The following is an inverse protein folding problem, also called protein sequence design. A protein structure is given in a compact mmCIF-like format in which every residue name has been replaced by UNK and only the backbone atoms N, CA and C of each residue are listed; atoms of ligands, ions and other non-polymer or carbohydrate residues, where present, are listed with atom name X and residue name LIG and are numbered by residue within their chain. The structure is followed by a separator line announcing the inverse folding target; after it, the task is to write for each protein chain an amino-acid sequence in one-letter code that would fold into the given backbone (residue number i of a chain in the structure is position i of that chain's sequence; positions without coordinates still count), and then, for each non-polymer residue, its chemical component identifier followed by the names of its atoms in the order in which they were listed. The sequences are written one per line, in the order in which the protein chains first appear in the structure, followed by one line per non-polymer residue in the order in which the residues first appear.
data_IF_035194994013
#
_entry.id   IF_035194994013
#
_cell.length_a   1.000
_cell.length_b   1.000
_cell.length_c   1.000
_cell.angle_alpha   90.00
_cell.angle_beta   90.00
_cell.angle_gamma   90.00
#
_symmetry.space_group_name_H-M   'P 1'
#
loop_
_entity.id
_entity.type
_entity.pdbx_description
1 polymer ?
#
# COMPACT_ATOMS: atom_id res chain seq x y z
N UNK A 1 -42.71 -6.47 16.51
CA UNK A 1 -42.06 -7.63 17.31
C UNK A 1 -41.79 -8.63 16.04
N UNK A 2 -40.79 -9.53 15.63
CA UNK A 2 -40.44 -10.96 15.53
C UNK A 2 -39.94 -11.97 15.59
N UNK A 3 -40.37 -13.20 15.28
CA UNK A 3 -39.64 -14.11 16.05
C UNK A 3 -38.33 -14.35 15.82
N UNK A 4 -37.58 -15.03 16.85
CA UNK A 4 -36.11 -15.05 16.39
C UNK A 4 -35.60 -16.45 17.32
N UNK A 5 -35.07 -16.96 16.61
CA UNK A 5 -34.50 -18.23 17.67
C UNK A 5 -33.06 -17.58 18.64
N UNK A 6 -33.20 -18.12 19.79
CA UNK A 6 -31.92 -17.97 20.37
C UNK A 6 -31.19 -19.46 20.39
N UNK A 7 -30.08 -18.60 20.07
CA UNK A 7 -29.16 -19.75 19.74
C UNK A 7 -27.60 -19.14 20.73
N UNK A 8 -26.66 -20.64 21.03
CA UNK A 8 -25.55 -19.98 21.79
C UNK A 8 -24.43 -19.44 20.47
N UNK A 9 -23.73 -18.48 20.65
CA UNK A 9 -23.02 -17.66 20.14
C UNK A 9 -21.95 -18.21 19.48
N UNK A 10 -21.14 -19.57 19.86
CA UNK A 10 -20.84 -20.19 19.20
C UNK A 10 -21.20 -21.23 18.10
N UNK A 11 -22.53 -21.81 18.34
CA UNK A 11 -23.40 -22.35 17.18
C UNK A 11 -23.87 -21.23 16.38
N UNK A 12 -23.70 -20.50 16.11
CA UNK A 12 -24.72 -19.21 15.14
C UNK A 12 -24.44 -19.94 13.92
N UNK A 13 -23.81 -19.91 12.96
CA UNK A 13 -23.37 -20.59 11.59
C UNK A 13 -23.91 -21.97 11.46
N UNK A 14 -24.16 -22.71 12.48
CA UNK A 14 -24.55 -24.09 11.77
C UNK A 14 -26.05 -23.83 12.64
N UNK A 15 -26.70 -22.88 12.88
CA UNK A 15 -27.94 -22.98 12.71
C UNK A 15 -28.50 -21.63 11.78
N UNK A 16 -27.71 -21.24 11.10
CA UNK A 16 -28.50 -20.51 10.30
C UNK A 16 -28.51 -20.93 8.74
N UNK A 17 -27.37 -22.46 8.88
CA UNK A 17 -27.39 -23.14 7.78
C UNK A 17 -28.68 -23.91 7.62
N UNK A 18 -28.75 -24.44 8.94
CA UNK A 18 -30.14 -25.36 9.64
C UNK A 18 -31.47 -24.74 8.92
N UNK A 19 -31.49 -23.33 9.34
CA UNK A 19 -32.97 -22.85 9.09
C UNK A 19 -32.71 -22.56 7.71
N UNK A 20 -32.13 -22.00 7.28
CA UNK A 20 -31.67 -22.05 5.50
C UNK A 20 -32.16 -23.14 4.83
N UNK A 21 -31.66 -24.29 4.85
CA UNK A 21 -32.22 -25.41 4.26
C UNK A 21 -33.53 -25.51 4.36
N UNK A 22 -34.20 -25.39 5.46
CA UNK A 22 -35.65 -25.48 5.34
C UNK A 22 -36.46 -24.46 5.37
N UNK A 23 -35.61 -23.14 4.73
CA UNK A 23 -36.80 -22.01 4.41
C UNK A 23 -37.41 -21.11 5.72
N UNK A 24 -36.42 -21.00 6.91
CA UNK A 24 -37.57 -21.00 8.08
C UNK A 24 -36.55 -19.49 8.33
N UNK A 25 -35.58 -19.39 7.62
CA UNK A 25 -34.51 -17.52 7.94
C UNK A 25 -35.33 -16.58 7.08
N UNK A 26 -35.49 -15.70 8.00
CA UNK A 26 -35.87 -14.19 7.48
C UNK A 26 -34.91 -13.69 7.29
N UNK A 27 -33.87 -13.82 5.95
CA UNK A 27 -33.12 -13.62 5.17
C UNK A 27 -32.79 -11.94 5.48
N UNK A 28 -33.72 -11.23 5.15
CA UNK A 28 -33.72 -9.45 5.25
C UNK A 28 -33.86 -9.13 6.83
N UNK A 29 -33.42 -9.80 7.65
CA UNK A 29 -33.24 -9.35 8.77
C UNK A 29 -32.53 -9.42 9.81
N UNK A 30 -31.66 -9.04 10.27
CA UNK A 30 -30.57 -9.01 11.10
C UNK A 30 -30.41 -10.03 12.01
N UNK A 31 -29.16 -10.90 12.24
CA UNK A 31 -28.98 -11.41 13.42
C UNK A 31 -28.96 -10.30 14.74
N UNK A 32 -29.53 -10.68 15.63
CA UNK A 32 -29.31 -9.57 16.81
C UNK A 32 -28.32 -10.59 18.13
N UNK A 33 -27.52 -9.26 18.79
CA UNK A 33 -26.43 -9.99 19.61
C UNK A 33 -27.35 -9.63 21.26
N UNK A 34 -27.72 -10.96 21.63
CA UNK A 34 -28.05 -11.10 22.96
C UNK A 34 -27.25 -11.62 23.96
N UNK A 35 -25.67 -10.69 24.46
CA UNK A 35 -24.93 -10.98 25.06
C UNK A 35 -24.32 -12.22 24.88
N UNK A 36 -24.34 -13.28 25.16
CA UNK A 36 -23.16 -14.62 24.91
C UNK A 36 -24.38 -15.27 23.76
N UNK A 37 -25.64 -14.98 23.60
CA UNK A 37 -26.15 -15.35 22.52
C UNK A 37 -26.59 -14.84 21.43
N UNK A 38 -27.22 -15.28 20.36
CA UNK A 38 -27.54 -14.63 18.87
C UNK A 38 -29.07 -15.04 19.17
N UNK A 39 -29.82 -13.88 18.67
CA UNK A 39 -30.81 -14.26 17.96
C UNK A 39 -31.30 -14.19 16.46
N UNK A 40 -31.59 -14.97 16.06
CA UNK A 40 -31.73 -15.76 14.72
C UNK A 40 -32.93 -15.57 14.31
N UNK A 41 -33.12 -14.47 12.67
CA UNK A 41 -34.55 -14.33 12.76
C UNK A 41 -35.46 -15.31 12.10
N UNK A 42 -36.80 -15.37 12.36
CA UNK A 42 -37.70 -16.65 11.63
C UNK A 42 -38.23 -15.99 11.02
N UNK A 43 -38.86 -16.68 9.74
CA UNK A 43 -40.16 -16.10 8.38
C UNK A 43 -41.06 -16.68 9.16
N UNK A 44 -42.55 -16.40 8.78
CA UNK A 44 -43.78 -17.16 9.00
C UNK A 44 -43.83 -18.07 8.95
N UNK A 45 -43.34 -19.27 8.26
CA UNK A 45 -42.92 -20.84 8.02
C UNK A 45 -42.32 -21.42 8.99
N UNK A 46 -41.39 -20.96 9.70
CA UNK A 46 -40.49 -21.12 10.47
C UNK A 46 -41.70 -21.92 11.84
N UNK A 47 -41.68 -22.87 12.61
CA UNK A 47 -42.56 -23.68 13.51
C UNK A 47 -42.41 -22.73 14.84
N UNK A 48 -43.27 -23.14 15.57
CA UNK A 48 -43.41 -22.28 17.02
C UNK A 48 -42.45 -22.58 18.31
N UNK A 49 -41.20 -24.31 17.59
CA UNK A 49 -40.48 -25.13 18.68
C UNK A 49 -39.82 -25.15 17.71
N UNK A 50 -38.51 -25.38 18.10
CA UNK A 50 -37.00 -25.37 16.93
C UNK A 50 -36.24 -25.98 18.26
N UNK A 51 -35.93 -27.74 18.25
CA UNK A 51 -34.86 -28.27 18.72
C UNK A 51 -35.02 -27.62 20.16
N UNK A 52 -36.38 -27.43 20.66
CA UNK A 52 -36.14 -27.68 22.35
C UNK A 52 -35.35 -25.87 22.51
N UNK A 53 -35.23 -24.89 21.66
CA UNK A 53 -34.17 -23.70 21.86
C UNK A 53 -35.48 -22.62 22.03
N UNK A 54 -35.16 -21.60 22.90
CA UNK A 54 -35.85 -20.30 23.27
C UNK A 54 -35.97 -19.70 21.66
N UNK A 55 -37.30 -19.12 21.61
CA UNK A 55 -37.88 -18.01 20.38
C UNK A 55 -37.81 -16.93 21.45
N UNK A 56 -37.64 -15.93 21.20
CA UNK A 56 -37.92 -14.48 21.43
C UNK A 56 -38.40 -13.68 20.40
N UNK A 57 -39.24 -12.70 20.98
CA UNK A 57 -39.73 -11.52 19.87
C UNK A 57 -38.79 -10.46 20.28
N UNK A 58 -38.22 -9.88 19.28
CA UNK A 58 -37.56 -9.14 19.29
C UNK A 58 -37.86 -8.17 17.64
N UNK A 59 -37.58 -6.98 17.86
CA UNK A 59 -37.94 -6.08 17.08
C UNK A 59 -36.85 -6.14 15.91
N UNK A 60 -37.43 -6.26 14.55
CA UNK A 60 -36.84 -6.31 13.66
C UNK A 60 -35.83 -5.56 13.17
N UNK A 61 -34.34 -5.41 12.75
CA UNK A 61 -33.87 -4.57 12.28
C UNK A 61 -33.03 -5.11 11.03
N UNK A 62 -32.66 -4.09 10.34
CA UNK A 62 -32.41 -4.21 9.00
C UNK A 62 -30.76 -4.73 8.96
N UNK A 63 -30.25 -5.38 7.88
CA UNK A 63 -28.91 -5.96 8.35
C UNK A 63 -27.83 -4.98 7.62
N UNK A 64 -26.88 -4.48 9.05
CA UNK A 64 -25.88 -3.46 8.55
C UNK A 64 -25.34 -3.77 6.99
N UNK A 65 -25.44 -2.88 6.17
CA UNK A 65 -24.78 -3.18 4.93
C UNK A 65 -23.32 -3.46 4.86
N UNK A 66 -22.32 -4.41 3.99
CA UNK A 66 -21.59 -5.11 4.31
C UNK A 66 -20.27 -4.22 3.28
N UNK A 67 -21.35 -3.75 2.12
CA UNK A 67 -21.07 -3.12 0.86
C UNK A 67 -21.32 -1.98 0.63
N UNK A 68 -20.17 -1.04 0.35
CA UNK A 68 -20.84 0.47 -0.07
C UNK A 68 -21.93 0.47 -1.46
N UNK A 69 -22.16 -0.34 -2.01
CA UNK A 69 -23.04 -1.27 -3.09
C UNK A 69 -24.21 -1.22 -2.21
N UNK A 70 -24.56 -1.72 -1.21
CA UNK A 70 -26.11 -2.04 -0.54
C UNK A 70 -26.82 -0.87 0.17
N UNK A 71 -25.73 0.28 -0.13
CA UNK A 71 -26.26 1.64 0.09
C UNK A 71 -26.83 2.17 -1.04
N UNK A 72 -26.42 1.75 -2.12
CA UNK A 72 -27.34 2.19 -3.48
C UNK A 72 -28.84 1.60 -3.05
N UNK A 73 -30.28 2.12 -4.06
CA UNK A 73 -31.36 2.08 -4.43
C UNK A 73 -31.08 0.54 -5.24
N UNK A 74 -32.01 -0.20 -4.65
CA UNK A 74 -32.10 -1.88 -5.46
C UNK A 74 -32.18 -1.78 -7.39
N UNK A 75 -32.74 -0.65 -7.28
CA UNK A 75 -33.44 -0.25 -8.69
C UNK A 75 -32.02 0.18 -9.46
N UNK A 76 -31.23 0.95 -8.97
CA UNK A 76 -30.17 1.28 -9.76
C UNK A 76 -28.93 0.31 -9.39
N UNK A 77 -29.33 -0.54 -8.58
CA UNK A 77 -27.89 -1.31 -8.51
C UNK A 77 -28.15 -3.08 -9.01
N UNK A 78 -29.56 -3.35 -9.13
CA UNK A 78 -29.93 -4.31 -10.17
C UNK A 78 -29.57 -3.89 -11.90
N UNK A 79 -29.78 -2.58 -12.28
CA UNK A 79 -29.51 -2.27 -13.49
C UNK A 79 -28.39 -2.68 -13.57
N UNK A 80 -27.20 -2.00 -12.86
CA UNK A 80 -25.75 -2.11 -13.41
C UNK A 80 -25.21 -3.06 -12.62
N UNK A 81 -25.36 -4.18 -12.12
CA UNK A 81 -25.15 -5.30 -11.01
C UNK A 81 -23.43 -5.46 -11.66
N UNK A 82 -23.00 -5.82 -12.82
CA UNK A 82 -21.53 -6.10 -13.52
C UNK A 82 -20.96 -5.16 -13.84
N UNK A 83 -21.29 -3.48 -12.94
CA UNK A 83 -20.48 -2.63 -13.58
C UNK A 83 -20.00 -1.87 -12.16
N UNK A 84 -20.43 -2.24 -11.29
CA UNK A 84 -20.18 -1.70 -10.30
C UNK A 84 -18.41 -1.82 -9.85
N UNK A 85 -17.92 -0.42 -9.20
CA UNK A 85 -16.16 -1.34 -9.00
C UNK A 85 -16.49 -1.61 -7.36
N UNK A 86 -15.86 -2.76 -7.93
CA UNK A 86 -14.86 -4.32 -7.17
C UNK A 86 -13.48 -3.60 -6.73
N UNK A 87 -12.99 -2.89 -6.86
CA UNK A 87 -11.59 -2.74 -6.71
C UNK A 87 -11.23 -1.35 -6.22
N UNK A 88 -10.99 -1.66 -4.95
CA UNK A 88 -10.28 0.29 -4.91
C UNK A 88 -9.36 0.16 -4.06
N UNK A 89 -8.16 1.57 -4.09
CA UNK A 89 -7.32 1.45 -3.09
C UNK A 89 -7.51 2.71 -1.71
N UNK A 90 -7.19 2.04 -0.67
CA UNK A 90 -7.91 3.08 0.76
C UNK A 90 -6.17 3.02 0.60
N UNK A 91 -6.11 4.57 0.67
CA UNK A 91 -4.57 5.24 1.30
C UNK A 91 -5.66 6.47 2.56
N UNK A 92 -4.99 6.04 3.82
CA UNK A 92 -5.38 6.94 4.73
C UNK A 92 -6.78 6.96 4.77
N UNK A 93 -7.44 8.25 4.55
CA UNK A 93 -8.88 8.65 4.85
C UNK A 93 -9.39 8.69 3.27
N UNK A 94 -8.67 8.56 2.45
CA UNK A 94 -8.79 8.26 0.68
C UNK A 94 -9.19 7.04 0.46
N UNK A 95 -10.11 7.04 -0.52
CA UNK A 95 -10.71 5.87 -1.44
C UNK A 95 -10.88 6.29 -2.66
N UNK A 96 -9.95 5.23 -3.49
CA UNK A 96 -9.74 5.62 -4.66
C UNK A 96 -10.38 4.63 -5.55
N UNK A 97 -10.94 5.06 -6.77
CA UNK A 97 -11.07 3.43 -7.52
C UNK A 97 -11.97 4.20 -9.04
N UNK A 98 -10.86 3.43 -9.61
CA UNK A 98 -11.69 3.31 -11.30
C UNK A 98 -13.39 3.31 -11.30
N UNK A 99 -13.66 4.15 -12.23
CA UNK A 99 -15.12 4.04 -12.97
C UNK A 99 -15.23 3.50 -14.44
N UNK A 100 -15.68 2.40 -13.84
CA UNK A 100 -16.37 2.17 -15.32
C UNK A 100 -16.96 2.95 -16.20
N UNK A 101 -17.27 3.23 -17.74
CA UNK A 101 -17.79 3.44 -18.23
C UNK A 101 -19.33 3.82 -18.31
N UNK A 102 -19.36 2.32 -17.82
CA UNK A 102 -20.87 2.50 -17.99
C UNK A 102 -22.40 2.42 -16.63
N UNK A 103 -21.35 3.43 -15.65
CA UNK A 103 -21.12 3.98 -14.24
C UNK A 103 -21.35 5.29 -14.10
N UNK A 104 -20.69 6.15 -15.32
CA UNK A 104 -19.59 6.73 -14.97
C UNK A 104 -21.05 8.23 -14.55
N UNK A 105 -21.62 8.31 -15.20
CA UNK A 105 -23.27 9.33 -15.00
C UNK A 105 -23.04 9.18 -13.24
N UNK A 106 -22.99 7.88 -12.57
CA UNK A 106 -23.39 8.00 -10.98
C UNK A 106 -22.33 7.83 -10.13
N UNK A 107 -21.63 8.93 -10.43
CA UNK A 107 -20.26 9.16 -9.78
C UNK A 107 -20.51 9.50 -8.68
N UNK A 108 -21.97 10.57 -8.30
CA UNK A 108 -22.42 10.86 -7.21
C UNK A 108 -22.62 10.27 -6.62
N UNK A 109 -23.76 9.33 -6.73
CA UNK A 109 -24.34 8.22 -6.21
C UNK A 109 -23.12 7.32 -5.15
N UNK A 110 -22.31 7.08 -6.14
CA UNK A 110 -20.73 5.60 -5.62
C UNK A 110 -20.44 6.68 -4.66
N UNK A 111 -20.05 7.64 -4.71
CA UNK A 111 -18.66 8.42 -3.69
C UNK A 111 -19.93 8.92 -2.33
N UNK A 112 -21.47 9.30 -2.72
CA UNK A 112 -22.19 9.23 -1.17
C UNK A 112 -22.21 7.53 -0.75
N UNK A 113 -22.51 7.07 -1.40
CA UNK A 113 -22.71 5.49 -1.18
C UNK A 113 -21.26 5.26 -0.27
N UNK A 114 -20.17 5.26 -0.62
CA UNK A 114 -18.97 5.10 -0.23
C UNK A 114 -18.62 6.00 0.93
N UNK A 115 -18.73 7.24 1.23
CA UNK A 115 -18.84 8.41 2.27
C UNK A 115 -20.12 7.69 3.33
N UNK A 116 -21.18 7.16 3.32
CA UNK A 116 -22.11 6.97 3.83
C UNK A 116 -21.78 5.55 4.81
N UNK A 117 -21.02 4.65 3.84
CA UNK A 117 -20.74 3.68 4.34
C UNK A 117 -19.38 3.37 5.29
N UNK A 118 -18.34 4.27 4.99
CA UNK A 118 -17.42 4.33 5.85
C UNK A 118 -17.46 5.66 6.48
N UNK A 119 -17.31 5.64 7.73
CA UNK A 119 -17.09 6.99 8.22
C UNK A 119 -15.79 7.72 8.30
N UNK A 120 -14.78 6.60 8.23
CA UNK A 120 -13.51 7.15 7.99
C UNK A 120 -13.18 7.50 7.05
N UNK A 121 -13.75 7.55 5.73
CA UNK A 121 -13.32 7.75 4.53
C UNK A 121 -14.11 9.63 4.51
N UNK A 122 -12.96 10.57 4.01
CA UNK A 122 -12.49 11.92 4.09
C UNK A 122 -12.92 12.22 2.90
N UNK A 123 -12.70 11.54 1.35
CA UNK A 123 -12.93 12.13 0.20
C UNK A 123 -12.82 10.84 -0.69
N UNK A 124 -13.43 10.68 -1.57
CA UNK A 124 -13.43 9.59 -2.64
C UNK A 124 -13.64 10.72 -3.71
N UNK A 125 -12.58 9.95 -4.88
CA UNK A 125 -11.92 10.18 -5.27
C UNK A 125 -11.39 8.80 -6.63
N UNK A 126 -11.62 9.65 -8.02
CA UNK A 126 -12.19 8.87 -9.60
C UNK A 126 -10.57 8.72 -9.91
N UNK A 127 -10.19 7.54 -10.12
CA UNK A 127 -8.66 7.62 -10.81
C UNK A 127 -8.81 7.27 -12.04
N UNK A 128 -8.04 8.67 -12.62
CA UNK A 128 -7.58 8.37 -14.32
C UNK A 128 -6.19 7.44 -15.12
N UNK A 129 -6.02 7.40 -14.05
CA UNK A 129 -4.46 6.77 -14.40
C UNK A 129 -3.53 7.43 -13.75
N UNK A 130 -2.00 7.54 -14.39
CA UNK A 130 -1.09 8.48 -14.07
C UNK A 130 -1.03 9.56 -15.30
N UNK A 131 -0.26 10.72 -14.69
CA UNK A 131 0.34 11.75 -15.39
C UNK A 131 1.28 12.42 -15.22
N UNK A 132 1.86 13.43 -16.21
CA UNK A 132 3.29 13.78 -16.11
C UNK A 132 4.42 13.12 -15.81
N UNK A 133 5.54 13.86 -15.96
CA UNK A 133 7.36 13.25 -15.61
C UNK A 133 7.13 12.57 -14.41
N UNK A 134 6.68 12.98 -13.19
CA UNK A 134 6.65 12.47 -12.12
C UNK A 134 5.61 10.95 -11.85
N UNK A 135 5.03 10.42 -13.02
CA UNK A 135 3.99 9.37 -12.82
C UNK A 135 2.66 9.94 -11.81
N UNK A 136 2.34 10.91 -11.13
CA UNK A 136 1.48 10.94 -10.21
C UNK A 136 0.01 10.20 -10.62
N UNK A 137 -0.95 9.88 -9.65
CA UNK A 137 -2.17 9.98 -9.97
C UNK A 137 -2.27 11.03 -10.48
N UNK A 138 -3.98 10.90 -11.59
CA UNK A 138 -4.86 11.46 -12.04
C UNK A 138 -5.78 11.72 -11.08
N UNK A 139 -6.10 12.18 -10.25
CA UNK A 139 -7.21 11.99 -9.23
C UNK A 139 -8.43 13.44 -9.08
N UNK A 140 -9.36 12.67 -9.87
CA UNK A 140 -11.25 13.47 -9.52
C UNK A 140 -11.20 13.50 -8.34
N UNK A 141 -11.65 14.20 -7.39
CA UNK A 141 -12.17 14.52 -6.10
C UNK A 141 -13.96 14.25 -6.58
N UNK A 142 -14.44 13.32 -6.39
CA UNK A 142 -15.90 12.98 -6.68
C UNK A 142 -16.52 13.38 -5.61
N UNK A 143 -16.49 13.18 -4.20
CA UNK A 143 -16.91 13.83 -3.46
C UNK A 143 -16.01 14.04 -1.90
N UNK A 144 -16.62 14.68 -1.10
CA UNK A 144 -15.66 14.90 0.50
C UNK A 144 -16.16 15.12 1.63
N UNK A 145 -16.40 14.73 2.64
CA UNK A 145 -16.89 14.51 3.90
C UNK A 145 -16.94 16.77 4.33
N UNK A 146 -15.70 16.67 4.17
CA UNK A 146 -15.20 18.13 4.86
C UNK A 146 -15.04 19.36 3.89
N UNK A 147 -15.35 18.69 2.66
CA UNK A 147 -15.28 19.97 1.73
C UNK A 147 -14.15 20.56 1.11
N UNK A 148 -13.30 19.40 1.79
CA UNK A 148 -11.50 19.58 1.28
C UNK A 148 -11.37 19.56 -0.03
N UNK A 149 -10.23 19.72 -1.06
CA UNK A 149 -9.86 19.30 -1.95
C UNK A 149 -8.49 19.02 -2.23
N UNK A 150 -7.76 18.99 -0.81
CA UNK A 150 -6.68 18.43 -0.82
C UNK A 150 -6.75 16.71 -0.31
N UNK A 151 -5.98 16.12 -1.56
CA UNK A 151 -5.77 14.47 -1.41
C UNK A 151 -4.53 13.96 -0.29
N UNK A 152 -4.12 15.30 0.18
CA UNK A 152 -3.31 15.17 1.61
C UNK A 152 -3.27 13.92 2.65
N UNK A 153 -2.95 13.18 2.96
CA UNK A 153 -3.17 12.45 3.45
C UNK A 153 -2.14 11.28 4.83
N UNK A 154 -2.80 10.94 5.86
CA UNK A 154 -1.87 9.90 6.68
C UNK A 154 -2.00 8.34 6.48
N UNK A 155 -1.25 7.97 6.22
CA UNK A 155 -1.58 6.59 5.85
C UNK A 155 -0.14 5.81 6.89
N UNK A 156 -0.49 4.73 7.90
CA UNK A 156 0.38 3.77 8.79
C UNK A 156 0.69 2.54 7.94
N UNK A 157 2.42 2.28 8.25
CA UNK A 157 3.17 1.09 7.39
C UNK A 157 4.22 0.76 8.57
N UNK A 158 4.21 -0.48 8.88
CA UNK A 158 5.26 -0.86 9.78
C UNK A 158 5.48 -0.19 11.08
N UNK A 159 4.18 0.65 11.70
CA UNK A 159 3.87 1.16 12.73
C UNK A 159 4.50 2.77 13.00
N UNK A 160 4.91 2.91 11.43
CA UNK A 160 5.55 4.45 11.34
C UNK A 160 4.16 4.98 10.58
N UNK A 161 3.87 6.76 11.10
CA UNK A 161 2.89 7.59 9.94
C UNK A 161 3.74 8.34 8.75
N UNK A 162 3.21 8.16 7.94
CA UNK A 162 3.68 8.85 6.48
C UNK A 162 2.46 9.70 5.74
N UNK A 163 2.92 10.92 6.26
CA UNK A 163 2.21 11.69 5.27
C UNK A 163 2.71 12.27 3.58
N UNK A 164 1.31 11.47 3.05
CA UNK A 164 1.46 11.28 1.48
C UNK A 164 0.35 12.20 1.11
N UNK A 165 0.64 12.58 -0.66
CA UNK A 165 -0.21 12.95 -1.09
C UNK A 165 -0.72 12.54 -2.68
N UNK A 166 -1.19 11.45 -2.98
CA UNK A 166 -1.31 10.88 -4.24
C UNK A 166 -1.56 11.58 -5.41
N UNK A 167 -2.02 12.73 -5.74
CA UNK A 167 -1.89 13.48 -6.65
C UNK A 167 -0.97 13.95 -6.70
N UNK A 168 -0.03 14.28 -6.22
CA UNK A 168 1.60 14.88 -5.76
C UNK A 168 3.13 14.62 -6.12
N UNK A 169 2.46 12.96 -5.44
CA UNK A 169 3.57 12.17 -5.14
C UNK A 169 3.05 10.87 -5.34
N UNK A 170 4.31 10.20 -5.47
CA UNK A 170 3.86 8.69 -6.04
C UNK A 170 4.22 8.08 -4.58
N UNK A 171 3.61 6.92 -4.26
CA UNK A 171 2.99 6.04 -3.05
C UNK A 171 2.31 5.07 -3.48
N UNK A 172 2.98 3.71 -3.26
CA UNK A 172 2.53 2.09 -2.72
C UNK A 172 2.73 1.46 -2.02
N UNK A 173 1.31 1.33 -0.88
CA UNK A 173 1.24 0.65 -0.03
C UNK A 173 1.95 -0.96 -0.03
N UNK A 174 2.01 -1.60 -1.72
CA UNK A 174 1.94 -2.91 -1.74
C UNK A 174 3.36 -3.30 -1.97
N UNK A 175 4.33 -2.37 -1.56
CA UNK A 175 6.28 -2.53 -1.75
C UNK A 175 6.34 -3.03 0.02
N UNK A 176 5.42 -2.63 1.06
CA UNK A 176 5.97 -2.81 2.19
C UNK A 176 6.68 -3.99 2.68
N UNK A 177 6.26 -4.73 2.35
CA UNK A 177 7.13 -6.18 2.49
C UNK A 177 8.93 -6.04 2.24
N UNK A 178 8.52 -5.50 0.68
CA UNK A 178 10.16 -5.08 0.46
C UNK A 178 11.22 -4.35 1.39
N UNK A 179 9.93 -3.03 1.77
CA UNK A 179 10.80 -1.83 2.48
C UNK A 179 11.16 -2.36 3.84
N UNK A 180 10.63 -3.45 4.36
CA UNK A 180 10.79 -4.04 5.84
C UNK A 180 11.79 -4.73 5.49
N UNK A 181 12.48 -5.68 4.71
CA UNK A 181 13.88 -6.55 3.81
C UNK A 181 15.01 -5.54 3.63
N UNK A 182 14.58 -4.32 3.27
CA UNK A 182 15.54 -3.45 3.17
C UNK A 182 15.73 -2.99 4.54
N UNK A 183 15.36 -2.56 5.12
CA UNK A 183 15.52 -2.13 6.81
C UNK A 183 16.59 -3.16 7.34
N UNK A 184 15.99 -4.83 7.04
CA UNK A 184 16.96 -5.86 7.59
C UNK A 184 17.82 -5.98 7.52
N UNK A 185 17.93 -5.72 5.81
CA UNK A 185 19.48 -5.32 5.55
C UNK A 185 20.19 -4.55 5.39
N UNK A 186 19.95 -3.13 6.09
CA UNK A 186 20.65 -2.35 6.39
C UNK A 186 21.39 -2.31 7.83
N UNK A 187 20.31 -3.25 8.91
CA UNK A 187 20.60 -3.77 9.87
C UNK A 187 21.91 -4.58 10.51
N UNK A 188 21.76 -5.68 8.91
CA UNK A 188 22.72 -6.89 8.98
C UNK A 188 23.89 -5.74 8.29
N UNK A 189 23.97 -5.05 7.40
CA UNK A 189 25.29 -4.07 6.74
C UNK A 189 26.14 -3.58 8.33
N UNK A 190 25.17 -2.72 9.23
CA UNK A 190 25.62 -1.76 10.42
C UNK A 190 26.84 -3.53 11.45
N UNK A 191 26.03 -4.21 11.06
CA UNK A 191 26.57 -5.18 12.41
C UNK A 191 27.97 -5.76 11.48
N UNK A 192 28.18 -6.10 10.14
CA UNK A 192 29.05 -6.38 9.61
C UNK A 192 30.38 -5.16 9.55
N UNK A 193 29.68 -4.19 9.69
CA UNK A 193 30.97 -2.75 9.40
C UNK A 193 30.86 -2.62 11.55
N UNK A 194 30.48 -3.05 12.20
CA UNK A 194 30.54 -2.78 13.61
C UNK A 194 30.81 -1.93 13.66
N UNK A 195 29.96 -0.50 13.20
CA UNK A 195 29.12 0.71 13.30
C UNK A 195 28.50 1.29 12.76
N UNK A 196 27.79 2.63 12.84
CA UNK A 196 26.51 3.51 12.08
C UNK A 196 26.92 3.46 10.82
N UNK A 197 25.76 3.09 10.22
CA UNK A 197 26.00 3.36 8.85
C UNK A 197 25.60 4.70 8.11
N UNK A 198 25.77 5.28 7.13
CA UNK A 198 24.93 6.36 6.41
C UNK A 198 24.13 5.60 5.29
N UNK A 199 22.63 6.01 5.15
CA UNK A 199 21.89 5.80 3.87
C UNK A 199 22.05 6.79 2.93
N UNK A 200 21.54 6.20 1.66
CA UNK A 200 21.51 7.60 0.66
C UNK A 200 20.29 6.97 -0.13
N UNK A 201 18.96 7.83 0.04
CA UNK A 201 18.24 7.27 -1.04
C UNK A 201 18.04 8.30 -2.09
N UNK A 202 18.26 8.62 -3.66
CA UNK A 202 18.29 9.85 -4.01
C UNK A 202 17.03 9.79 -4.71
N UNK A 203 16.03 8.82 -4.68
CA UNK A 203 14.74 8.33 -5.12
C UNK A 203 13.77 7.71 -3.98
N UNK A 204 13.94 9.21 -3.03
CA UNK A 204 13.33 8.99 -1.76
C UNK A 204 11.87 9.17 -1.89
N UNK A 205 11.20 9.82 -3.02
CA UNK A 205 9.74 10.13 -2.80
C UNK A 205 9.31 10.88 -1.98
N UNK A 206 8.36 10.21 -1.36
CA UNK A 206 7.80 10.56 0.26
C UNK A 206 8.69 9.80 1.57
N UNK A 207 9.55 9.60 1.01
CA UNK A 207 10.68 8.71 2.36
C UNK A 207 9.46 7.54 2.33
N UNK A 208 9.41 6.21 2.43
CA UNK A 208 8.12 5.32 2.28
C UNK A 208 9.56 4.15 2.84
N UNK A 209 10.88 4.41 2.45
CA UNK A 209 11.68 3.56 2.80
C UNK A 209 12.48 3.81 4.12
N UNK A 210 13.21 4.78 3.64
CA UNK A 210 13.63 5.52 4.70
C UNK A 210 12.79 6.16 6.30
N UNK A 211 11.87 5.87 6.46
CA UNK A 211 10.63 6.12 7.19
C UNK A 211 10.99 4.64 8.64
N UNK A 212 11.43 3.81 8.23
CA UNK A 212 12.02 2.97 9.00
C UNK A 212 13.99 2.61 9.56
N UNK A 213 14.17 3.91 8.62
CA UNK A 213 15.37 4.19 9.43
C UNK A 213 15.47 5.37 9.76
N UNK A 214 14.63 6.06 10.09
CA UNK A 214 14.60 7.33 10.56
C UNK A 214 14.68 7.11 12.41
N UNK A 215 15.80 7.75 12.68
CA UNK A 215 15.60 7.70 14.91
C UNK A 215 16.47 6.49 14.83
N UNK A 216 16.84 5.12 14.21
CA UNK A 216 17.55 4.03 14.66
C UNK A 216 18.92 4.47 15.42
N UNK A 217 19.27 3.36 16.08
CA UNK A 217 20.59 3.85 16.79
C UNK A 217 21.81 3.62 15.79
N UNK A 218 21.26 2.41 15.40
CA UNK A 218 22.63 2.29 14.07
C UNK A 218 22.43 3.31 13.13
N UNK A 219 22.03 3.70 12.94
CA UNK A 219 21.91 4.87 11.64
C UNK A 219 22.85 6.03 12.01
N UNK A 220 23.88 6.48 10.92
CA UNK A 220 24.77 7.85 11.36
C UNK A 220 23.70 8.77 10.54
N UNK A 221 23.14 8.79 9.60
CA UNK A 221 23.14 9.71 8.84
C UNK A 221 22.16 9.59 7.54
N UNK A 222 20.80 9.82 7.20
CA UNK A 222 20.53 9.67 5.95
C UNK A 222 20.34 10.74 4.83
N UNK A 223 20.46 10.33 4.10
CA UNK A 223 20.96 11.66 2.52
C UNK A 223 19.67 11.09 1.76
N UNK A 224 18.76 12.22 1.57
CA UNK A 224 17.61 11.80 0.65
C UNK A 224 17.56 12.77 -0.46
N UNK A 225 16.64 12.33 -1.48
CA UNK A 225 16.67 13.28 -2.63
C UNK A 225 15.35 13.07 -3.49
N UNK A 226 14.83 13.67 -3.87
CA UNK A 226 14.01 13.66 -5.18
C UNK A 226 13.66 14.35 -6.43
N UNK A 227 13.47 14.48 -7.66
CA UNK A 227 13.43 15.27 -8.58
C UNK A 227 11.79 16.29 -8.04
N UNK A 228 11.38 15.41 -7.58
CA UNK A 228 9.92 16.45 -7.51
C UNK A 228 9.62 16.84 -6.31
N UNK A 229 9.65 18.21 -5.82
CA UNK A 229 9.45 19.14 -5.24
C UNK A 229 8.39 18.94 -4.23
N UNK A 230 7.12 18.64 -4.93
CA UNK A 230 5.76 17.97 -3.66
C UNK A 230 6.37 16.89 -2.79
N UNK A 231 6.93 15.95 -3.40
CA UNK A 231 7.51 14.72 -2.47
C UNK A 231 8.17 15.18 -1.60
N UNK A 232 9.36 15.95 -1.80
CA UNK A 232 10.48 16.30 -0.92
C UNK A 232 9.95 17.89 0.34
N UNK A 233 8.62 18.03 -0.24
CA UNK A 233 7.91 18.60 1.10
C UNK A 233 6.86 17.48 2.03
N UNK A 234 6.57 16.87 1.42
CA UNK A 234 6.33 14.98 2.51
C UNK A 234 7.37 14.20 2.95
N UNK A 235 8.27 14.54 2.51
CA UNK A 235 9.56 13.58 3.19
C UNK A 235 10.22 14.64 4.19
N UNK A 236 10.33 15.80 4.10
CA UNK A 236 10.85 16.60 5.04
C UNK A 236 9.87 16.38 6.21
N UNK A 237 8.03 16.20 5.97
CA UNK A 237 7.81 15.77 7.30
C UNK A 237 7.30 14.24 8.06
N UNK A 238 8.20 13.23 7.18
CA UNK A 238 8.02 11.91 7.56
C UNK A 238 9.60 11.88 7.83
N UNK A 239 10.43 12.53 7.62
CA UNK A 239 11.73 12.39 8.48
C UNK A 239 11.90 13.19 9.36
N UNK A 240 12.38 12.69 10.79
CA UNK A 240 12.14 13.64 11.90
C UNK A 240 13.96 13.58 12.60
N UNK A 241 14.71 12.96 11.94
CA UNK A 241 16.12 12.42 12.47
C UNK A 241 17.14 13.18 11.50
N UNK A 242 18.45 12.63 12.08
CA UNK A 242 19.78 13.46 11.42
C UNK A 242 19.34 13.24 9.82
N UNK A 243 18.94 13.85 8.65
CA UNK A 243 18.72 13.63 7.63
C UNK A 243 19.04 14.95 6.98
N UNK A 244 19.88 14.95 5.69
CA UNK A 244 20.18 15.97 4.54
C UNK A 244 18.72 15.25 3.53
N UNK A 245 17.95 16.26 3.42
CA UNK A 245 17.22 16.28 2.53
C UNK A 245 17.47 17.12 1.26
N UNK A 246 17.06 17.12 -0.04
CA UNK A 246 17.22 18.05 -0.79
C UNK A 246 16.13 17.60 -2.28
N UNK A 247 16.50 18.70 -3.56
CA UNK A 247 15.39 18.29 -4.32
C UNK A 247 16.14 18.67 -5.64
N UNK A 248 17.44 17.04 -5.49
CA UNK A 248 17.90 17.83 -7.08
C UNK A 248 17.90 16.50 -7.89
N UNK A 249 18.15 16.33 -9.03
CA UNK A 249 18.81 15.12 -9.78
C UNK A 249 19.54 14.18 -8.89
N UNK A 250 19.06 13.23 -9.10
CA UNK A 250 19.77 12.02 -8.18
C UNK A 250 21.37 11.75 -9.34
N UNK A 251 21.73 11.80 -10.29
CA UNK A 251 22.73 11.85 -11.23
C UNK A 251 23.88 12.88 -10.81
N UNK A 252 23.77 14.14 -10.13
CA UNK A 252 23.93 15.04 -9.78
C UNK A 252 24.58 15.13 -8.17
N UNK A 253 23.76 14.41 -6.89
CA UNK A 253 23.67 14.31 -5.86
C UNK A 253 25.58 13.28 -5.57
N UNK A 254 26.08 12.54 -6.49
CA UNK A 254 27.26 12.39 -6.21
C UNK A 254 28.34 13.26 -6.22
N UNK A 255 28.13 14.21 -6.46
CA UNK A 255 28.92 15.61 -7.28
C UNK A 255 28.74 16.58 -5.13
N UNK A 256 27.46 16.61 -4.54
CA UNK A 256 26.78 17.15 -3.78
C UNK A 256 28.06 16.17 -2.21
N UNK A 257 27.60 15.04 -2.32
CA UNK A 257 27.59 14.09 -1.27
C UNK A 257 28.81 12.72 -1.73
N UNK A 258 29.77 13.15 -2.42
CA UNK A 258 31.04 11.90 -2.67
C UNK A 258 31.38 11.14 -1.83
N UNK A 259 31.02 9.74 -1.83
CA UNK A 259 31.59 9.00 -0.84
C UNK A 259 31.19 8.77 0.27
N UNK A 260 30.05 9.18 0.60
CA UNK A 260 29.42 8.78 1.67
C UNK A 260 28.53 7.63 2.38
N UNK A 261 27.79 7.06 1.35
CA UNK A 261 27.19 6.32 1.62
C UNK A 261 27.11 4.95 1.80
N UNK A 262 26.88 4.28 2.88
CA UNK A 262 27.29 2.75 3.10
C UNK A 262 26.41 1.94 2.62
N UNK A 263 25.32 2.49 2.70
CA UNK A 263 23.86 1.86 2.07
C UNK A 263 23.31 3.08 0.77
N UNK A 264 23.07 2.46 -0.25
CA UNK A 264 22.25 3.01 -1.41
C UNK A 264 21.19 2.27 -1.73
N UNK A 265 20.14 3.07 -1.91
CA UNK A 265 18.97 2.33 -2.40
C UNK A 265 18.62 3.61 -3.72
N UNK A 266 17.63 2.70 -4.66
CA UNK A 266 18.13 2.65 -6.02
C UNK A 266 16.42 2.54 -6.15
N UNK A 267 15.24 3.22 -6.19
CA UNK A 267 14.12 3.03 -6.48
C UNK A 267 13.39 3.62 -7.70
N UNK A 268 14.43 3.46 -8.85
CA UNK A 268 14.02 4.08 -10.03
C UNK A 268 13.29 2.60 -10.74
N UNK A 269 12.43 2.15 -10.73
CA UNK A 269 12.24 0.77 -11.24
C UNK A 269 12.47 0.30 -12.58
N UNK A 270 12.04 1.97 -13.44
CA UNK A 270 12.19 1.60 -15.20
C UNK A 270 13.81 2.27 -15.65
N UNK A 271 14.67 3.01 -14.70
CA UNK A 271 15.85 2.92 -15.07
C UNK A 271 17.01 2.98 -14.12
N UNK A 272 16.68 2.53 -12.97
CA UNK A 272 17.56 2.23 -12.07
C UNK A 272 18.81 1.32 -12.42
N UNK A 273 18.82 0.55 -13.16
CA UNK A 273 20.58 0.08 -13.62
C UNK A 273 21.06 1.15 -14.49
N UNK A 274 20.41 1.63 -15.47
CA UNK A 274 20.84 2.20 -16.51
C UNK A 274 21.61 3.99 -15.15
N UNK A 275 21.02 4.43 -14.34
CA UNK A 275 21.54 5.45 -13.66
C UNK A 275 22.98 5.01 -12.68
N UNK A 276 22.87 3.63 -12.25
CA UNK A 276 24.23 2.68 -11.67
C UNK A 276 25.45 3.94 -11.65
N UNK A 277 25.80 3.69 -12.79
CA UNK A 277 27.29 4.59 -13.03
C UNK A 277 27.48 5.61 -12.22
N UNK A 278 26.26 6.67 -12.73
CA UNK A 278 26.20 8.14 -12.05
C UNK A 278 26.08 8.17 -10.73
N UNK A 279 25.81 7.21 -9.79
CA UNK A 279 25.19 6.89 -8.25
C UNK A 279 26.77 6.13 -7.27
N UNK A 280 27.57 5.61 -8.23
CA UNK A 280 29.12 5.11 -7.95
C UNK A 280 29.90 5.99 -6.88
N UNK A 281 29.64 7.07 -7.67
CA UNK A 281 30.57 8.42 -6.69
C UNK A 281 29.58 8.52 -5.28
N UNK A 282 28.83 8.11 -4.98
CA UNK A 282 28.28 8.46 -3.42
C UNK A 282 28.58 7.04 -2.93
N UNK A 283 28.71 5.99 -3.04
CA UNK A 283 29.65 4.95 -1.94
C UNK A 283 30.92 5.46 -1.53
N UNK A 284 31.10 4.63 0.06
CA UNK A 284 32.23 5.36 0.71
C UNK A 284 32.91 4.38 -0.03
N UNK A 285 34.73 4.14 0.59
CA UNK A 285 35.57 3.66 0.14
C UNK A 285 36.33 2.88 0.96
N UNK A 286 37.34 2.13 0.99
CA UNK A 286 38.21 1.39 2.07
C UNK A 286 37.35 0.21 3.04
N UNK A 287 35.57 -0.04 2.89
CA UNK A 287 34.83 -0.74 3.26
C UNK A 287 34.03 -1.57 2.16
N UNK A 288 33.07 -2.15 3.08
CA UNK A 288 31.92 -2.91 2.80
C UNK A 288 31.15 -1.94 2.53
N UNK A 289 30.05 -1.67 0.96
CA UNK A 289 29.21 -0.27 1.07
C UNK A 289 28.50 -1.57 -0.19
N UNK A 290 26.59 -1.44 0.15
CA UNK A 290 25.97 -2.12 -0.09
C UNK A 290 24.98 -1.29 -1.51
N UNK A 291 24.26 -1.86 -2.30
CA UNK A 291 23.76 -1.08 -3.28
C UNK A 291 22.48 -1.83 -3.09
N UNK A 292 21.11 -1.63 -2.79
CA UNK A 292 19.75 -2.44 -3.22
C UNK A 292 18.81 -1.43 -4.08
N UNK A 293 18.00 -2.19 -4.94
CA UNK A 293 17.80 -1.56 -6.14
C UNK A 293 16.02 -2.50 -6.42
N UNK A 294 15.27 -1.76 -7.29
CA UNK A 294 14.44 -2.43 -7.86
C UNK A 294 14.14 -2.38 -9.80
N UNK A 295 14.39 -3.37 -9.92
CA UNK A 295 14.44 -2.81 -11.96
C UNK A 295 12.97 -3.53 -12.32
N UNK A 296 12.36 -2.88 -13.23
CA UNK A 296 11.69 -3.66 -14.35
C UNK A 296 12.65 -4.23 -15.50
N UNK A 297 12.79 -6.01 -15.96
CA UNK A 297 13.43 -6.06 -17.00
C UNK A 297 12.49 -6.84 -17.84
N UNK A 298 12.57 -7.66 -18.85
CA UNK A 298 11.82 -8.54 -19.77
C UNK A 298 12.55 -9.99 -18.95
N UNK A 299 11.64 -10.72 -18.82
CA UNK A 299 11.89 -12.21 -18.05
C UNK A 299 12.90 -12.32 -19.21
N UNK A 300 13.17 -12.85 -20.67
CA UNK A 300 14.67 -12.97 -21.27
C UNK A 300 15.76 -12.69 -20.87
N UNK A 301 15.74 -11.65 -20.34
CA UNK A 301 17.08 -10.08 -20.27
C UNK A 301 17.74 -10.84 -19.31
N UNK A 302 17.37 -11.51 -18.31
CA UNK A 302 17.74 -11.81 -16.65
C UNK A 302 19.45 -11.65 -16.87
N UNK A 303 19.80 -13.01 -17.86
CA UNK A 303 21.30 -12.88 -17.46
C UNK A 303 22.08 -11.74 -18.39
N UNK A 304 21.45 -10.93 -18.91
CA UNK A 304 22.27 -9.67 -19.71
C UNK A 304 22.11 -8.41 -18.68
N UNK A 305 21.23 -8.87 -17.88
CA UNK A 305 21.25 -7.84 -16.85
C UNK A 305 21.59 -7.79 -15.83
N UNK A 306 21.81 -9.00 -15.23
CA UNK A 306 23.14 -9.36 -14.64
C UNK A 306 24.14 -9.54 -14.82
N UNK A 307 24.66 -9.57 -16.33
CA UNK A 307 26.31 -8.95 -17.09
C UNK A 307 26.45 -7.83 -17.08
N UNK A 308 25.28 -7.31 -16.88
CA UNK A 308 25.70 -5.44 -17.38
C UNK A 308 25.95 -4.61 -15.82
N UNK A 309 25.15 -5.00 -14.66
CA UNK A 309 25.37 -5.16 -13.34
C UNK A 309 27.20 -5.45 -13.00
N UNK A 310 27.54 -6.63 -13.28
CA UNK A 310 28.76 -6.59 -12.87
C UNK A 310 29.77 -5.89 -13.93
N UNK A 311 29.30 -5.44 -15.16
CA UNK A 311 29.98 -4.64 -15.68
C UNK A 311 30.42 -3.16 -15.39
N UNK A 312 29.28 -2.96 -14.87
CA UNK A 312 29.26 -1.28 -14.40
C UNK A 312 30.22 -1.08 -13.20
N UNK A 313 29.99 -1.98 -11.98
CA UNK A 313 30.83 -2.53 -10.66
C UNK A 313 32.07 -2.88 -10.52
N UNK A 314 32.38 -3.58 -12.16
CA UNK A 314 33.92 -4.13 -11.86
C UNK A 314 33.85 -5.33 -11.33
N UNK A 315 34.79 -6.56 -12.08
CA UNK A 315 34.30 -7.85 -11.11
C UNK A 315 35.09 -7.64 -9.63
N UNK A 316 36.27 -7.14 -10.34
CA UNK A 316 37.87 -6.92 -9.05
C UNK A 316 36.74 -6.33 -7.62
N UNK A 317 35.92 -5.59 -7.63
CA UNK A 317 35.62 -4.82 -6.41
C UNK A 317 33.74 -5.53 -6.10
N UNK A 318 33.06 -6.69 -6.79
CA UNK A 318 32.11 -7.14 -6.21
C UNK A 318 32.20 -8.15 -5.47
N UNK A 319 31.85 -7.97 -4.29
CA UNK A 319 31.46 -9.12 -3.04
C UNK A 319 30.66 -10.33 -3.19
N UNK A 320 29.14 -9.78 -3.94
CA UNK A 320 28.31 -10.18 -4.07
C UNK A 320 27.02 -9.55 -4.23
N UNK A 321 27.14 -9.93 -5.45
CA UNK A 321 25.40 -10.14 -6.25
C UNK A 321 23.99 -10.87 -6.23
N UNK A 322 22.95 -10.27 -5.96
CA UNK A 322 21.94 -11.45 -5.71
C UNK A 322 20.99 -10.56 -6.26
N UNK A 323 20.25 -11.27 -7.32
CA UNK A 323 18.80 -10.66 -8.40
C UNK A 323 17.74 -11.38 -7.94
N UNK A 324 16.65 -11.00 -7.41
CA UNK A 324 15.57 -11.69 -6.88
C UNK A 324 14.30 -11.16 -7.76
N UNK A 325 13.78 -12.21 -8.85
CA UNK A 325 12.22 -11.85 -9.12
C UNK A 325 11.25 -11.65 -7.98
N UNK A 326 10.80 -10.63 -7.66
CA UNK A 326 9.48 -10.19 -6.85
C UNK A 326 7.85 -10.36 -7.01
N UNK A 327 8.00 -9.92 -8.64
CA UNK A 327 6.48 -10.08 -9.25
C UNK A 327 6.03 -9.86 -10.73
N UNK A 328 5.24 -10.46 -11.17
CA UNK A 328 5.19 -10.10 -12.56
C UNK A 328 4.79 -8.84 -12.92
N UNK A 329 5.28 -7.87 -13.77
CA UNK A 329 5.02 -6.40 -14.07
C UNK A 329 3.84 -6.59 -15.38
N UNK A 330 4.08 -7.16 -16.02
CA UNK A 330 3.27 -7.58 -17.90
C UNK A 330 3.31 -9.25 -17.65
N UNK A 331 2.80 -9.60 -18.63
CA UNK A 331 3.24 -10.82 -19.11
C UNK A 331 4.73 -10.73 -19.65
N UNK A 332 5.28 -10.29 -20.00
CA UNK A 332 6.48 -10.22 -21.03
C UNK A 332 7.70 -9.83 -19.87
N UNK A 333 7.25 -8.59 -18.89
CA UNK A 333 8.45 -8.03 -17.77
C UNK A 333 8.27 -8.55 -16.51
N UNK A 334 8.69 -8.31 -15.39
CA UNK A 334 8.76 -8.92 -14.06
C UNK A 334 9.76 -7.22 -13.12
N UNK A 335 9.17 -7.12 -12.35
CA UNK A 335 10.28 -6.60 -11.55
C UNK A 335 11.08 -7.31 -10.55
N UNK A 336 11.87 -6.96 -10.84
CA UNK A 336 13.71 -7.80 -9.80
C UNK A 336 13.65 -6.93 -8.86
N UNK A 337 14.01 -7.22 -7.81
CA UNK A 337 15.33 -6.24 -6.72
C UNK A 337 16.52 -7.41 -7.04
N UNK A 338 17.58 -6.35 -6.84
CA UNK A 338 18.96 -6.39 -7.08
C UNK A 338 19.71 -6.23 -5.63
N UNK A 339 20.48 -6.75 -5.30
CA UNK A 339 21.13 -6.12 -3.76
C UNK A 339 22.68 -6.87 -4.56
N UNK A 340 23.88 -5.94 -4.38
CA UNK A 340 24.78 -5.67 -4.62
C UNK A 340 25.68 -5.34 -3.49
N UNK A 341 26.66 -6.14 -2.91
CA UNK A 341 28.21 -6.07 -2.09
C UNK A 341 28.97 -5.77 -2.68
N UNK A 342 29.29 -4.41 -2.31
CA UNK A 342 30.90 -3.78 -2.97
C UNK A 342 31.89 -3.37 -2.07
N UNK A 343 33.18 -3.65 -2.47
CA UNK A 343 34.38 -3.19 -1.95
C UNK A 343 35.37 -2.69 -2.55
N UNK A 344 34.88 -0.85 -2.52
CA UNK A 344 35.84 -0.30 -3.79
C UNK A 344 37.21 -0.09 -2.46
N UNK A 345 38.72 -0.33 -3.08
CA UNK A 345 39.86 0.01 -2.87
C UNK A 345 39.87 1.67 -2.61
N UNK A 346 40.47 1.67 -1.23
CA UNK A 346 41.14 3.22 -0.86
C UNK A 346 41.56 4.51 -2.12
#
# INVERSE_FOLDING_TARGET
MMRHLSVPRTDTSLWIEFLSKRDWLAASVAIQNLGDRRGIPLNQSAPNTIEGLPIVDLEPKLPEPKHWTDRLSVELFDQYSDFWPTANDQLGDLVILKIPEEVKDFKQEIADAILTHSERTRIVCEDKGVKGEFRVRDLRIMASRDGTKSTRTQVKEHSKKLWIDPAKAYYSPRLGTERLNTFEEGVNLAKRLSRKIVICDPYAGVGPNLSLFDGEDFVKLIIASDLNPDAVELLKLNLSGNSLISCDDAKELAKIHPEKADLLLVNLPHDSIDHLPSLLGLLGRGHEVMIRGWAIINKDMFLETEAKIKSIIKEENLIKLDITPIKSYSPQDEVIRFQIRILFAE
#
